data_IF_889314266068
#
_entry.id   IF_889314266068
#
_cell.length_a   1.000
_cell.length_b   1.000
_cell.length_c   1.000
_cell.angle_alpha   90.00
_cell.angle_beta   90.00
_cell.angle_gamma   90.00
#
_symmetry.space_group_name_H-M   'P 1'
#
loop_
_entity.id
_entity.type
_entity.pdbx_description
1 polymer ?
#
# COMPACT_ATOMS: atom_id res chain seq x y z
N UNK A 1 54.52 -37.45 51.44
CA UNK A 1 53.27 -37.77 50.21
C UNK A 1 52.11 -37.20 50.10
N UNK A 2 51.81 -37.53 51.14
CA UNK A 2 50.46 -36.82 51.40
C UNK A 2 49.59 -35.59 50.51
N UNK A 3 50.45 -34.58 50.90
CA UNK A 3 50.34 -33.31 50.46
C UNK A 3 50.34 -33.22 49.09
N UNK A 4 51.08 -33.73 48.35
CA UNK A 4 50.87 -34.09 46.57
C UNK A 4 49.92 -34.98 46.11
N UNK A 5 49.26 -35.80 46.73
CA UNK A 5 48.17 -36.49 46.80
C UNK A 5 46.99 -35.66 46.21
N UNK A 6 46.79 -34.22 47.28
CA UNK A 6 45.43 -33.43 47.75
C UNK A 6 45.78 -32.51 46.45
N UNK A 7 46.84 -32.04 46.38
CA UNK A 7 46.63 -31.03 45.48
C UNK A 7 46.40 -31.74 44.02
N UNK A 8 46.88 -33.10 42.72
CA UNK A 8 46.01 -33.74 41.95
C UNK A 8 44.80 -33.60 42.23
N UNK A 9 44.17 -34.10 43.09
CA UNK A 9 42.86 -34.30 43.67
C UNK A 9 42.19 -32.91 43.47
N UNK A 10 42.60 -31.69 43.91
CA UNK A 10 41.89 -30.33 43.90
C UNK A 10 41.95 -30.24 42.13
N UNK A 11 43.13 -30.24 41.67
CA UNK A 11 43.23 -29.99 39.92
C UNK A 11 42.27 -30.79 39.35
N UNK A 12 42.12 -32.25 39.66
CA UNK A 12 41.31 -32.84 38.98
C UNK A 12 39.74 -32.56 38.65
N UNK A 13 39.77 -32.12 40.30
CA UNK A 13 37.76 -31.61 41.00
C UNK A 13 37.73 -30.49 39.80
N UNK A 14 38.36 -28.91 39.26
CA UNK A 14 38.77 -28.02 38.73
C UNK A 14 39.02 -27.99 37.72
N UNK A 15 39.45 -28.93 37.05
CA UNK A 15 38.85 -29.37 35.81
C UNK A 15 37.72 -30.26 35.02
N UNK A 16 36.96 -30.85 36.29
CA UNK A 16 35.95 -31.64 35.82
C UNK A 16 34.37 -30.53 35.94
N UNK A 17 34.99 -29.26 36.54
CA UNK A 17 34.12 -28.13 36.66
C UNK A 17 34.02 -27.34 35.66
N UNK A 18 35.14 -26.90 34.35
CA UNK A 18 35.14 -26.87 33.08
C UNK A 18 34.59 -27.43 32.25
N UNK A 19 34.38 -28.68 32.51
CA UNK A 19 33.55 -29.51 31.09
C UNK A 19 32.08 -29.22 31.36
N UNK A 20 31.03 -28.69 32.17
CA UNK A 20 30.28 -28.60 32.36
C UNK A 20 29.29 -27.13 32.04
N UNK A 21 29.80 -26.39 31.50
CA UNK A 21 29.63 -25.02 30.79
C UNK A 21 29.47 -24.91 29.49
N UNK A 22 28.88 -25.61 28.75
CA UNK A 22 28.91 -25.60 27.53
C UNK A 22 26.85 -26.47 27.36
N UNK A 23 25.89 -25.94 28.33
CA UNK A 23 24.65 -25.97 27.37
C UNK A 23 24.44 -25.05 26.25
N UNK A 24 24.54 -25.22 25.35
CA UNK A 24 24.09 -24.61 24.11
C UNK A 24 22.85 -24.98 24.04
N UNK A 25 22.11 -23.74 24.62
CA UNK A 25 20.63 -23.89 24.17
C UNK A 25 20.67 -24.32 22.79
N UNK A 26 20.36 -24.76 22.18
CA UNK A 26 19.70 -25.19 20.92
C UNK A 26 18.79 -24.14 20.91
N UNK A 27 18.87 -23.15 20.39
CA UNK A 27 18.24 -22.72 19.56
C UNK A 27 17.37 -23.33 18.79
N UNK A 28 16.85 -24.45 19.39
CA UNK A 28 15.52 -24.57 18.29
C UNK A 28 15.10 -23.51 17.11
N UNK A 29 15.89 -23.76 15.98
CA UNK A 29 15.14 -22.91 15.05
C UNK A 29 13.90 -23.84 15.22
N UNK A 30 13.01 -22.50 15.24
CA UNK A 30 11.49 -23.20 15.18
C UNK A 30 11.19 -23.16 13.54
N UNK A 31 11.64 -24.28 13.23
CA UNK A 31 11.33 -24.83 11.79
C UNK A 31 9.84 -24.89 11.76
N UNK A 32 9.47 -24.18 12.39
CA UNK A 32 7.67 -23.50 12.14
C UNK A 32 7.72 -23.36 10.91
N UNK A 33 7.40 -23.46 9.57
CA UNK A 33 6.91 -22.98 8.71
C UNK A 33 6.62 -21.72 9.01
N UNK A 34 6.82 -20.44 9.12
CA UNK A 34 5.98 -19.57 9.37
C UNK A 34 5.07 -19.08 8.36
N UNK A 35 3.74 -19.36 8.31
CA UNK A 35 2.89 -19.31 7.58
C UNK A 35 2.96 -18.03 6.21
N UNK A 36 3.54 -18.57 4.90
CA UNK A 36 3.96 -17.23 4.34
C UNK A 36 2.58 -16.27 4.16
N UNK A 37 1.72 -16.29 4.81
CA UNK A 37 0.23 -15.46 4.82
C UNK A 37 0.36 -14.39 5.52
N UNK A 38 2.01 -14.53 7.07
CA UNK A 38 1.33 -13.58 7.92
C UNK A 38 2.18 -12.30 7.52
N UNK A 39 1.98 -10.74 7.87
CA UNK A 39 2.45 -10.14 7.41
C UNK A 39 4.11 -9.49 8.09
N UNK A 40 4.88 -9.03 7.74
CA UNK A 40 6.16 -9.29 8.84
C UNK A 40 5.94 -7.76 9.21
N UNK A 41 4.91 -7.08 9.07
CA UNK A 41 4.59 -5.49 9.80
C UNK A 41 3.17 -5.32 10.42
N UNK A 42 2.62 -5.04 11.15
CA UNK A 42 1.21 -4.22 11.52
C UNK A 42 1.59 -2.86 11.82
N UNK A 43 0.91 -2.16 11.35
CA UNK A 43 0.93 -0.66 11.75
C UNK A 43 -0.02 -0.16 11.95
N UNK A 44 -0.48 0.58 12.79
CA UNK A 44 -2.11 1.81 12.86
C UNK A 44 -1.95 2.66 12.85
N UNK A 45 -2.92 3.62 12.52
CA UNK A 45 -3.40 5.06 11.82
C UNK A 45 -1.75 5.38 11.47
N UNK A 46 -1.47 5.00 10.48
CA UNK A 46 -0.06 5.26 9.60
C UNK A 46 -0.82 6.76 8.85
N UNK A 47 0.78 7.45 8.60
CA UNK A 47 0.60 8.52 7.61
C UNK A 47 2.42 8.12 7.18
N UNK A 48 2.15 8.17 5.92
CA UNK A 48 3.33 8.29 4.82
C UNK A 48 3.61 8.80 3.90
N UNK A 49 4.65 9.79 3.59
CA UNK A 49 4.81 10.26 2.82
C UNK A 49 5.99 9.93 1.94
N UNK A 50 5.54 8.88 0.34
CA UNK A 50 6.77 9.54 -0.67
C UNK A 50 7.32 9.86 -0.65
N UNK A 51 8.73 10.54 -1.04
CA UNK A 51 9.52 11.10 -1.44
C UNK A 51 9.96 10.57 -3.10
N UNK A 52 10.30 11.48 -3.92
CA UNK A 52 10.99 11.34 -5.06
C UNK A 52 11.69 12.23 -5.02
N UNK A 53 13.42 12.47 -5.16
CA UNK A 53 14.40 13.75 -5.27
C UNK A 53 13.75 14.76 -4.51
N UNK A 54 13.66 14.52 -3.20
CA UNK A 54 13.18 15.74 -2.29
C UNK A 54 11.87 16.62 -2.62
N UNK A 55 11.26 15.52 -3.63
CA UNK A 55 9.36 16.30 -4.08
C UNK A 55 8.58 15.16 -2.96
N UNK A 56 7.07 15.81 -2.46
CA UNK A 56 6.23 14.70 -2.37
C UNK A 56 5.78 14.01 -3.49
N UNK A 57 6.14 12.66 -3.64
CA UNK A 57 5.36 12.08 -4.58
C UNK A 57 3.88 11.84 -4.39
N UNK A 58 3.45 11.17 -3.09
CA UNK A 58 2.10 11.02 -2.62
C UNK A 58 2.43 10.56 -1.05
N UNK A 59 1.27 11.56 -0.69
CA UNK A 59 0.75 11.40 0.81
C UNK A 59 -0.22 9.99 0.99
N UNK A 60 0.09 8.86 2.28
CA UNK A 60 -0.52 7.81 2.54
C UNK A 60 -0.83 8.13 3.73
N UNK A 61 -2.29 7.68 4.20
CA UNK A 61 -3.14 7.78 5.20
C UNK A 61 -4.17 6.46 5.38
N UNK A 62 -3.80 5.81 6.54
CA UNK A 62 -4.60 4.58 6.22
C UNK A 62 -5.09 4.01 8.12
N UNK A 63 -6.26 3.36 8.13
CA UNK A 63 -6.53 3.20 9.69
C UNK A 63 -5.44 1.47 10.10
N UNK A 64 -5.12 1.45 9.40
CA UNK A 64 -4.20 -0.18 9.30
C UNK A 64 -3.18 -0.47 7.63
N UNK A 65 -2.13 -0.70 8.45
CA UNK A 65 -1.74 -1.57 7.29
C UNK A 65 -0.93 -2.76 7.49
N UNK A 66 -0.61 -3.48 6.83
CA UNK A 66 -0.01 -4.77 6.43
C UNK A 66 1.08 -5.16 5.96
N UNK A 67 2.19 -5.18 6.14
CA UNK A 67 3.96 -4.98 5.07
C UNK A 67 3.96 -6.65 4.82
N UNK A 68 4.30 -7.10 3.77
CA UNK A 68 5.26 -8.44 3.21
C UNK A 68 6.58 -7.72 2.56
N UNK A 69 7.33 -7.90 3.34
CA UNK A 69 8.75 -7.65 2.84
C UNK A 69 9.11 -8.57 1.56
N UNK A 70 9.27 -9.53 1.58
CA UNK A 70 9.24 -10.94 0.41
C UNK A 70 8.80 -10.14 -0.56
N UNK A 71 7.39 -10.01 -0.21
CA UNK A 71 6.48 -9.68 -2.07
C UNK A 71 6.77 -8.82 -2.21
N UNK A 72 7.14 -7.65 -1.30
CA UNK A 72 7.07 -5.93 -1.77
C UNK A 72 5.87 -5.49 -1.84
N UNK A 73 4.76 -5.73 -0.72
CA UNK A 73 2.88 -5.36 -0.94
C UNK A 73 3.04 -5.23 0.18
N UNK A 74 2.26 -3.76 0.27
CA UNK A 74 1.39 -3.51 0.92
C UNK A 74 -0.08 -3.36 1.22
N UNK A 75 -0.72 -3.92 2.34
CA UNK A 75 -2.14 -4.17 2.14
C UNK A 75 -2.40 -3.06 2.92
N UNK A 76 -3.33 -1.64 2.41
CA UNK A 76 -3.88 -1.11 3.48
C UNK A 76 -5.46 -0.92 3.57
N UNK A 77 -5.99 -0.43 4.66
CA UNK A 77 -7.40 -0.24 4.83
C UNK A 77 -7.49 1.39 5.12
N UNK A 78 -9.24 1.45 4.90
CA UNK A 78 -9.49 2.54 4.81
C UNK A 78 -8.19 3.73 4.44
N UNK A 79 -8.14 3.77 3.04
CA UNK A 79 -7.23 4.55 2.72
C UNK A 79 -7.75 6.04 2.12
N UNK A 80 -6.57 7.20 2.38
CA UNK A 80 -6.56 8.31 1.82
C UNK A 80 -5.39 8.13 0.90
N UNK A 81 -5.04 7.95 0.28
CA UNK A 81 -3.74 8.87 -0.92
C UNK A 81 -4.15 9.78 -1.59
N UNK A 82 -3.63 11.03 -1.19
CA UNK A 82 -3.08 12.40 -1.82
C UNK A 82 -1.75 12.19 -2.95
N UNK A 83 -1.91 12.59 -4.37
CA UNK A 83 -0.40 12.80 -4.98
C UNK A 83 -0.28 14.42 -4.81
N UNK A 84 0.60 14.39 -5.68
CA UNK A 84 1.41 15.96 -5.67
C UNK A 84 1.79 15.89 -7.02
N UNK A 85 1.67 17.14 -7.78
CA UNK A 85 2.30 17.25 -9.06
C UNK A 85 4.05 18.07 -8.64
N UNK A 86 4.13 18.60 -9.84
CA UNK A 86 5.57 19.08 -10.32
C UNK A 86 5.97 20.36 -9.67
N UNK A 87 4.93 21.08 -8.85
CA UNK A 87 4.68 22.16 -8.35
C UNK A 87 4.33 22.54 -6.69
N UNK A 88 4.33 20.71 -6.19
CA UNK A 88 3.80 20.20 -4.43
C UNK A 88 2.57 20.78 -4.71
N UNK A 89 1.78 20.55 -5.55
CA UNK A 89 0.67 21.03 -5.49
C UNK A 89 -0.27 19.65 -5.53
N UNK A 90 -1.61 19.52 -4.83
CA UNK A 90 -2.38 18.71 -4.88
C UNK A 90 -2.89 17.95 -6.27
N UNK A 91 -2.90 17.09 -6.94
CA UNK A 91 -2.74 16.45 -8.34
C UNK A 91 -4.00 15.83 -8.26
N UNK A 92 -4.29 14.74 -7.17
CA UNK A 92 -5.41 13.77 -6.97
C UNK A 92 -5.64 13.57 -5.99
N UNK A 93 -6.76 13.04 -5.29
CA UNK A 93 -6.78 11.97 -3.79
C UNK A 93 -7.32 10.57 -4.62
N UNK A 94 -6.68 9.69 -4.12
CA UNK A 94 -8.14 8.18 -4.04
C UNK A 94 -8.14 7.85 -2.84
N UNK A 95 -9.17 7.74 -2.63
CA UNK A 95 -10.25 6.75 -1.12
C UNK A 95 -10.61 5.61 -1.68
N UNK A 96 -10.11 4.42 -1.13
CA UNK A 96 -10.83 3.15 -0.92
C UNK A 96 -11.02 2.32 0.61
N UNK A 97 -11.33 1.78 0.41
CA UNK A 97 -12.07 0.82 1.68
C UNK A 97 -10.68 0.26 2.06
N UNK A 98 -10.21 -0.83 0.63
CA UNK A 98 -8.87 -1.26 0.91
C UNK A 98 -8.08 -0.92 -0.18
N UNK A 99 -6.79 -0.81 -0.23
CA UNK A 99 -5.59 -0.53 -1.01
C UNK A 99 -4.25 -1.50 -1.06
N UNK A 100 -3.93 -2.47 -2.21
CA UNK A 100 -2.67 -2.97 -2.22
C UNK A 100 -1.32 -2.00 -3.04
N UNK A 101 -0.58 -1.67 -2.46
CA UNK A 101 0.56 -1.36 -3.22
C UNK A 101 1.33 -2.27 -3.12
N UNK A 102 1.46 -2.85 -5.02
CA UNK A 102 2.42 -3.61 -5.41
C UNK A 102 4.08 -3.07 -5.73
N UNK A 103 5.12 -2.40 -5.25
CA UNK A 103 5.81 -1.89 -5.35
C UNK A 103 6.81 -2.44 -6.50
N UNK A 104 6.95 -3.96 -6.34
CA UNK A 104 7.42 -4.72 -7.50
C UNK A 104 7.21 -4.34 -8.92
N UNK A 105 5.50 -4.11 -8.84
CA UNK A 105 5.09 -4.02 -10.30
C UNK A 105 4.61 -2.31 -10.73
N UNK A 106 4.90 -1.49 -9.44
CA UNK A 106 4.86 -0.69 -9.89
C UNK A 106 2.68 -0.08 -9.71
N UNK A 107 2.05 -1.21 -9.31
CA UNK A 107 0.56 -0.85 -9.09
C UNK A 107 0.00 -0.82 -7.89
N UNK A 108 -0.98 0.27 -8.12
CA UNK A 108 -1.86 0.19 -6.34
C UNK A 108 -3.11 0.02 -7.67
N UNK A 109 -3.53 -0.99 -6.47
CA UNK A 109 -5.46 -1.55 -6.40
C UNK A 109 -5.93 -1.03 -5.39
N UNK A 110 -7.25 -0.06 -5.55
CA UNK A 110 -7.84 0.25 -4.72
C UNK A 110 -9.23 -0.17 -4.68
N UNK A 111 -9.99 -0.83 -4.14
CA UNK A 111 -11.05 -1.78 -3.65
C UNK A 111 -12.02 -0.98 -2.93
N UNK A 112 -13.49 -1.26 -3.36
CA UNK A 112 -14.43 -0.93 -2.09
C UNK A 112 -14.12 0.44 -2.30
N UNK A 113 -15.74 1.27 -2.62
CA UNK A 113 -16.17 2.81 -2.67
C UNK A 113 -14.83 3.43 -3.05
N UNK A 114 -14.32 3.06 -4.09
CA UNK A 114 -12.82 3.45 -4.50
C UNK A 114 -13.29 4.88 -5.24
N UNK A 115 -12.68 6.08 -4.95
CA UNK A 115 -13.27 7.16 -5.53
C UNK A 115 -11.64 8.47 -5.58
N UNK A 116 -11.78 8.19 -6.88
CA UNK A 116 -10.60 9.24 -7.66
C UNK A 116 -10.97 10.77 -7.76
N UNK A 117 -10.41 11.80 -7.03
CA UNK A 117 -10.87 13.29 -7.66
C UNK A 117 -9.89 13.85 -7.28
N UNK A 118 -9.60 14.86 -8.58
CA UNK A 118 -8.94 15.78 -9.26
C UNK A 118 -9.50 16.88 -9.44
N UNK A 119 -8.90 17.80 -9.88
CA UNK A 119 -9.02 19.40 -10.71
C UNK A 119 -10.29 18.90 -11.44
N UNK A 120 -9.79 17.95 -12.54
CA UNK A 120 -10.42 17.73 -13.43
C UNK A 120 -12.30 17.06 -13.39
N UNK A 121 -12.19 16.56 -11.96
CA UNK A 121 -13.23 15.64 -11.93
C UNK A 121 -13.58 14.67 -10.88
N UNK A 122 -14.18 13.92 -10.73
CA UNK A 122 -14.60 12.30 -9.62
C UNK A 122 -14.59 11.32 -10.70
N UNK A 123 -14.17 10.55 -10.00
CA UNK A 123 -14.22 8.70 -10.49
C UNK A 123 -14.89 8.42 -9.51
N UNK A 124 -16.08 7.29 -9.55
CA UNK A 124 -16.74 6.31 -8.00
C UNK A 124 -16.42 5.01 -8.82
N UNK A 125 -15.94 4.07 -8.41
CA UNK A 125 -16.34 2.85 -8.51
C UNK A 125 -15.80 1.69 -7.44
N UNK A 126 -16.31 0.20 -7.83
CA UNK A 126 -15.60 -0.65 -6.77
C UNK A 126 -14.38 -1.10 -6.55
N UNK A 127 -13.69 -0.70 -8.12
CA UNK A 127 -12.37 -1.23 -8.33
C UNK A 127 -11.76 -0.60 -8.99
N UNK A 128 -10.36 -0.24 -8.73
CA UNK A 128 -9.46 0.72 -9.86
C UNK A 128 -7.80 -0.03 -9.60
N UNK A 129 -6.96 0.22 -10.86
CA UNK A 129 -5.85 -0.19 -10.87
C UNK A 129 -4.78 1.07 -11.27
N UNK A 130 -4.07 1.80 -10.79
CA UNK A 130 -3.10 2.56 -10.92
C UNK A 130 -1.47 1.61 -11.36
N UNK A 131 -1.36 2.05 -12.72
CA UNK A 131 -0.13 1.80 -13.14
C UNK A 131 0.60 3.25 -12.73
N UNK A 132 1.80 3.23 -12.02
CA UNK A 132 2.24 4.61 -11.46
C UNK A 132 3.14 4.41 -12.96
N UNK A 133 3.73 3.98 -13.47
CA UNK A 133 4.80 3.79 -14.27
C UNK A 133 4.65 4.32 -15.98
N UNK A 134 3.48 4.49 -16.17
CA UNK A 134 2.80 5.28 -17.26
C UNK A 134 1.95 6.12 -16.92
N UNK A 135 1.61 6.43 -15.54
CA UNK A 135 -0.16 7.24 -14.91
C UNK A 135 -1.25 7.02 -15.34
N UNK A 136 -1.72 5.58 -15.47
CA UNK A 136 -2.65 5.02 -16.45
C UNK A 136 -3.51 4.24 -15.43
N UNK A 137 -5.10 4.63 -15.15
CA UNK A 137 -5.77 3.87 -14.50
C UNK A 137 -6.72 3.15 -14.88
N UNK A 138 -7.17 2.03 -14.81
CA UNK A 138 -8.23 1.37 -15.18
C UNK A 138 -9.29 1.11 -13.64
N UNK A 139 -10.32 1.02 -14.14
CA UNK A 139 -11.51 0.36 -13.50
C UNK A 139 -12.42 -0.75 -14.45
N UNK A 140 -12.30 -1.80 -13.83
CA UNK A 140 -13.03 -2.54 -15.34
C UNK A 140 -14.35 -2.98 -14.67
N UNK A 141 -15.18 -2.15 -13.78
CA UNK A 141 -16.34 -2.50 -13.19
C UNK A 141 -17.28 -0.91 -13.58
N UNK A 142 -18.68 -1.12 -13.41
CA UNK A 142 -19.19 0.01 -13.25
C UNK A 142 -18.69 1.19 -12.87
N UNK A 143 -18.87 2.44 -13.50
CA UNK A 143 -18.02 3.73 -13.19
C UNK A 143 -18.37 5.06 -13.07
N UNK A 144 -18.74 6.06 -12.13
CA UNK A 144 -19.77 7.16 -12.33
C UNK A 144 -18.52 8.17 -12.26
N UNK A 145 -18.61 8.99 -13.01
CA UNK A 145 -17.88 10.13 -13.92
C UNK A 145 -18.86 11.52 -13.52
N UNK A 146 -18.29 12.28 -12.63
CA UNK A 146 -19.04 13.68 -11.99
C UNK A 146 -17.65 14.32 -12.64
N UNK A 147 -18.40 15.39 -13.55
CA UNK A 147 -17.36 16.62 -14.21
C UNK A 147 -18.13 18.19 -14.33
N UNK A 148 -17.88 19.11 -13.64
CA UNK A 148 -18.87 20.07 -13.93
C UNK A 148 -19.99 19.89 -14.16
N UNK A 149 -20.87 19.44 -13.27
CA UNK A 149 -21.87 19.10 -13.12
C UNK A 149 -22.40 18.44 -13.56
N UNK A 150 -21.72 17.38 -14.59
CA UNK A 150 -22.58 16.03 -15.59
C UNK A 150 -21.93 14.86 -15.19
N UNK A 151 -22.64 14.04 -14.91
CA UNK A 151 -22.65 12.98 -14.81
C UNK A 151 -23.03 12.04 -15.81
N UNK A 152 -21.89 10.89 -16.29
CA UNK A 152 -21.34 9.93 -17.05
C UNK A 152 -21.29 8.62 -16.25
N UNK A 153 -22.19 7.10 -16.66
CA UNK A 153 -22.07 5.98 -16.10
C UNK A 153 -21.26 5.13 -17.63
N UNK A 154 -20.21 4.50 -17.14
CA UNK A 154 -19.94 3.34 -17.88
C UNK A 154 -19.04 2.38 -17.31
N UNK A 155 -18.62 1.69 -18.67
CA UNK A 155 -17.56 0.65 -17.88
C UNK A 155 -16.34 0.70 -18.57
N UNK A 156 -15.46 -0.59 -18.30
CA UNK A 156 -13.74 -0.53 -18.70
C UNK A 156 -13.11 0.92 -18.61
N UNK A 157 -13.35 1.94 -17.53
CA UNK A 157 -12.94 3.30 -17.75
C UNK A 157 -10.87 2.69 -18.02
N UNK A 158 -10.83 3.54 -19.07
CA UNK A 158 -9.24 4.10 -18.81
C UNK A 158 -9.14 5.22 -18.86
N UNK A 159 -7.80 5.84 -18.15
CA UNK A 159 -7.96 7.50 -17.93
C UNK A 159 -6.55 7.29 -16.98
N UNK A 160 -5.76 9.15 -16.87
CA UNK A 160 -4.73 9.10 -15.61
C UNK A 160 -5.19 10.17 -14.44
N UNK A 161 -4.26 9.93 -13.47
CA UNK A 161 -4.55 10.17 -12.39
C UNK A 161 -5.30 11.59 -12.36
N UNK A 162 -5.23 12.96 -13.57
CA UNK A 162 -5.42 14.15 -13.29
C UNK A 162 -7.16 14.08 -14.38
N UNK A 163 -7.53 12.94 -14.41
CA UNK A 163 -8.49 12.75 -15.41
C UNK A 163 -8.60 13.71 -16.44
N UNK A 164 -7.69 13.93 -16.95
CA UNK A 164 -7.16 14.73 -18.34
C UNK A 164 -7.83 13.64 -19.69
N UNK A 165 -7.77 12.94 -19.66
CA UNK A 165 -8.84 12.06 -20.49
C UNK A 165 -9.81 10.94 -20.23
N UNK A 166 -10.81 10.26 -20.78
CA UNK A 166 -11.46 9.46 -20.08
C UNK A 166 -12.04 8.53 -21.54
N UNK A 167 -11.53 7.18 -21.32
CA UNK A 167 -12.18 6.00 -22.01
C UNK A 167 -13.39 4.92 -21.40
N UNK A 168 -14.31 4.84 -22.28
CA UNK A 168 -15.22 4.05 -20.94
C UNK A 168 -15.87 3.19 -22.48
N UNK A 169 -16.70 1.69 -22.02
CA UNK A 169 -17.31 1.49 -22.57
C UNK A 169 -18.68 1.55 -22.06
N UNK A 170 -19.97 1.50 -23.42
CA UNK A 170 -21.57 1.38 -22.23
C UNK A 170 -22.41 2.38 -21.87
N UNK A 171 -21.72 3.77 -22.50
CA UNK A 171 -21.56 5.35 -21.78
C UNK A 171 -23.06 5.61 -21.88
N UNK A 172 -23.60 5.97 -20.85
CA UNK A 172 -24.83 6.75 -20.47
C UNK A 172 -24.40 8.00 -19.99
N UNK A 173 -25.36 9.11 -20.10
CA UNK A 173 -24.45 10.28 -19.83
C UNK A 173 -25.59 11.35 -19.00
N UNK A 174 -26.27 12.06 -18.15
CA UNK A 174 -27.22 12.87 -17.31
C UNK A 174 -26.27 14.64 -17.46
N UNK A 175 -26.85 15.51 -18.30
CA UNK A 175 -26.20 16.97 -18.25
C UNK A 175 -27.06 17.57 -17.78
N UNK A 176 -26.15 19.02 -17.35
CA UNK A 176 -27.47 19.91 -17.29
C UNK A 176 -27.86 20.71 -18.39
N UNK A 177 -28.47 21.12 -18.84
CA UNK A 177 -28.96 21.83 -20.03
C UNK A 177 -29.29 23.51 -19.77
N UNK A 178 -28.20 24.12 -19.66
CA UNK A 178 -28.23 25.31 -19.56
C UNK A 178 -28.76 25.63 -20.79
N UNK A 179 -30.08 26.41 -20.57
CA UNK A 179 -30.83 26.90 -21.86
C UNK A 179 -30.06 28.60 -22.17
N UNK A 180 -29.96 28.47 -23.23
CA UNK A 180 -29.34 29.20 -23.27
C UNK A 180 -30.70 30.36 -23.76
N UNK A 181 -30.90 31.20 -23.56
CA UNK A 181 -32.06 32.26 -24.15
C UNK A 181 -31.69 33.12 -25.03
N UNK A 182 -32.41 32.44 -26.30
CA UNK A 182 -32.31 32.59 -27.72
C UNK A 182 -33.07 34.21 -27.67
N UNK A 183 -32.37 35.30 -27.57
CA UNK A 183 -32.84 36.46 -27.53
C UNK A 183 -33.73 36.62 -29.32
N UNK A 184 -34.01 36.36 -29.51
CA UNK A 184 -35.11 37.25 -31.15
C UNK A 184 -34.61 38.38 -31.06
#
# INVERSE_FOLDING_TARGET
MKKRFWLIWIVSVSAFILLTSCQQDSLQSATGVLPRDLPDEISYNVKLTQLDNDRSEYYLEAEKIERFYDRRLLYAYKVTLTTYDKNNQISSVIKADTTIVDDARNLIFANGNAILTSPNGTVATQKMVWDRSVDEITAPLMVTITRAGDVMRGQNLRTNSQLSYVEMDAVSAEGIVKEKEIKW
#
